data_IF_858267613261
#
_entry.id   IF_858267613261
#
_cell.length_a   1.000
_cell.length_b   1.000
_cell.length_c   1.000
_cell.angle_alpha   90.00
_cell.angle_beta   90.00
_cell.angle_gamma   90.00
#
_symmetry.space_group_name_H-M   'P 1'
#
loop_
_entity.id
_entity.type
_entity.pdbx_description
1 polymer ?
#
# COMPACT_ATOMS: atom_id res chain seq x y z
N UNK A 1 -67.75 -44.72 -43.31
CA UNK A 1 -68.41 -45.75 -41.84
C UNK A 1 -67.70 -46.25 -40.54
N UNK A 2 -68.12 -45.72 -39.64
CA UNK A 2 -67.75 -46.44 -38.59
C UNK A 2 -65.94 -46.05 -37.86
N UNK A 3 -65.47 -46.43 -36.49
CA UNK A 3 -66.23 -46.01 -35.50
C UNK A 3 -65.17 -45.36 -34.64
N UNK A 4 -65.06 -45.30 -33.40
CA UNK A 4 -64.56 -44.36 -32.24
C UNK A 4 -64.31 -45.02 -30.81
N UNK A 5 -62.72 -44.82 -30.39
CA UNK A 5 -62.70 -44.89 -29.20
C UNK A 5 -61.03 -44.17 -29.04
N UNK A 6 -60.91 -43.05 -28.24
CA UNK A 6 -60.68 -43.36 -26.41
C UNK A 6 -59.79 -44.61 -26.57
N UNK A 7 -58.65 -44.20 -25.58
CA UNK A 7 -58.52 -43.48 -23.91
C UNK A 7 -57.13 -42.19 -24.28
N UNK A 8 -56.29 -41.77 -23.58
CA UNK A 8 -56.14 -41.54 -21.88
C UNK A 8 -55.36 -40.40 -21.70
N UNK A 9 -55.74 -39.40 -21.06
CA UNK A 9 -55.61 -39.11 -19.50
C UNK A 9 -54.10 -39.38 -19.31
N UNK A 10 -53.58 -38.49 -18.31
CA UNK A 10 -52.53 -38.60 -17.29
C UNK A 10 -50.86 -37.50 -17.77
N UNK A 11 -50.98 -36.50 -17.49
CA UNK A 11 -49.96 -35.90 -16.58
C UNK A 11 -50.13 -34.30 -16.01
N UNK A 12 -50.37 -34.24 -15.16
CA UNK A 12 -50.24 -33.09 -14.09
C UNK A 12 -49.20 -32.47 -13.72
N UNK A 13 -49.18 -31.07 -13.74
CA UNK A 13 -47.75 -30.41 -12.45
C UNK A 13 -46.11 -30.73 -12.35
N UNK A 14 -45.47 -30.12 -13.00
CA UNK A 14 -44.50 -29.02 -11.86
C UNK A 14 -43.51 -28.30 -13.08
N UNK A 15 -43.79 -26.95 -12.85
CA UNK A 15 -42.88 -26.25 -13.70
C UNK A 15 -43.09 -24.60 -13.33
N UNK A 16 -43.94 -24.45 -12.22
CA UNK A 16 -44.15 -23.31 -11.33
C UNK A 16 -43.05 -23.69 -10.63
N UNK A 17 -42.40 -22.07 -9.54
CA UNK A 17 -41.41 -22.00 -8.12
C UNK A 17 -39.79 -22.29 -8.69
N UNK A 18 -39.21 -21.38 -9.76
CA UNK A 18 -37.86 -21.20 -9.98
C UNK A 18 -37.09 -19.85 -10.77
N UNK A 19 -38.09 -18.90 -10.83
CA UNK A 19 -38.04 -17.65 -10.87
C UNK A 19 -37.34 -17.49 -9.82
N UNK A 20 -36.00 -17.23 -9.43
CA UNK A 20 -35.40 -16.81 -8.57
C UNK A 20 -35.48 -15.15 -8.09
N UNK A 21 -35.93 -14.79 -7.32
CA UNK A 21 -36.00 -13.27 -6.61
C UNK A 21 -35.17 -12.57 -6.52
N UNK A 22 -34.65 -12.06 -7.68
CA UNK A 22 -33.51 -10.95 -7.90
C UNK A 22 -33.54 -9.97 -6.57
N UNK A 23 -32.40 -10.75 -5.95
CA UNK A 23 -32.12 -9.12 -5.02
C UNK A 23 -31.30 -8.12 -6.34
N UNK A 24 -32.50 -6.99 -6.15
CA UNK A 24 -31.91 -5.74 -6.10
C UNK A 24 -30.97 -5.34 -5.46
N UNK A 25 -30.23 -5.30 -5.52
CA UNK A 25 -28.76 -4.61 -4.81
C UNK A 25 -28.66 -3.12 -4.69
N UNK A 26 -29.53 -2.36 -3.98
CA UNK A 26 -30.05 -1.14 -4.30
C UNK A 26 -28.57 -0.23 -3.30
N UNK A 27 -28.03 0.07 -4.66
CA UNK A 27 -26.59 1.32 -4.49
C UNK A 27 -27.22 2.51 -3.65
N UNK A 28 -27.01 2.52 -2.44
CA UNK A 28 -26.90 3.54 -1.70
C UNK A 28 -26.61 5.13 -2.22
N UNK A 29 -27.05 6.46 -2.82
CA UNK A 29 -26.33 7.38 -3.58
C UNK A 29 -25.31 7.88 -2.23
N UNK A 30 -24.17 8.28 -2.77
CA UNK A 30 -23.04 8.71 -2.41
C UNK A 30 -23.31 9.96 -1.42
N UNK A 31 -24.30 10.61 -2.38
CA UNK A 31 -24.91 11.80 -1.30
C UNK A 31 -26.28 11.84 -1.35
N UNK A 32 -26.89 12.20 0.39
CA UNK A 32 -28.28 12.18 0.16
C UNK A 32 -28.65 13.15 1.94
N UNK A 33 -29.97 13.29 1.60
CA UNK A 33 -30.25 14.19 3.12
C UNK A 33 -29.53 13.61 4.62
N UNK A 34 -29.28 12.57 4.62
CA UNK A 34 -28.60 11.44 5.96
C UNK A 34 -27.22 12.44 6.03
N UNK A 35 -26.60 12.37 4.70
CA UNK A 35 -25.02 12.37 4.76
C UNK A 35 -24.80 14.27 4.85
N UNK A 36 -25.87 14.76 4.75
CA UNK A 36 -25.96 15.88 4.56
C UNK A 36 -25.96 16.77 6.53
N UNK A 37 -27.28 15.94 6.99
CA UNK A 37 -27.86 16.11 8.21
C UNK A 37 -25.97 15.53 9.06
N UNK A 38 -25.49 14.39 8.69
CA UNK A 38 -24.75 14.05 9.45
C UNK A 38 -23.24 14.53 9.77
N UNK A 39 -22.74 15.15 8.35
CA UNK A 39 -22.40 16.08 7.77
C UNK A 39 -21.97 17.79 8.49
N UNK A 40 -23.23 17.72 9.19
CA UNK A 40 -23.50 18.86 10.02
C UNK A 40 -23.07 18.83 11.67
N UNK A 41 -23.50 17.90 12.29
CA UNK A 41 -23.75 17.00 13.63
C UNK A 41 -22.16 17.01 14.00
N UNK A 42 -21.33 15.85 12.98
CA UNK A 42 -20.01 15.58 12.69
C UNK A 42 -19.03 15.73 12.25
N UNK A 43 -17.94 16.86 12.76
CA UNK A 43 -16.95 17.63 12.17
C UNK A 43 -16.31 16.09 11.53
N UNK A 44 -15.78 16.70 9.96
CA UNK A 44 -15.32 15.32 9.26
C UNK A 44 -13.79 15.21 10.46
N UNK A 45 -13.09 13.90 10.38
CA UNK A 45 -11.90 13.54 11.53
C UNK A 45 -11.14 14.18 10.49
N UNK A 46 -9.69 15.46 10.67
CA UNK A 46 -8.73 15.65 9.55
C UNK A 46 -8.27 14.55 9.24
N UNK A 47 -8.15 15.00 7.89
CA UNK A 47 -7.04 13.64 7.14
C UNK A 47 -6.16 13.54 7.55
N UNK A 48 -5.59 12.34 7.42
CA UNK A 48 -4.40 11.91 7.89
C UNK A 48 -2.92 12.45 7.44
N UNK A 49 -2.34 12.71 8.01
CA UNK A 49 -0.99 13.02 7.59
C UNK A 49 -0.70 12.31 7.05
N UNK A 50 0.44 13.13 5.60
CA UNK A 50 1.46 11.71 4.98
C UNK A 50 2.09 10.97 5.81
N UNK A 51 2.12 9.57 6.06
CA UNK A 51 3.46 8.46 6.55
C UNK A 51 4.74 8.88 6.22
N UNK A 52 5.55 9.28 7.29
CA UNK A 52 7.35 9.58 6.17
C UNK A 52 7.67 8.49 6.70
N UNK A 53 7.91 8.32 5.46
CA UNK A 53 9.03 6.68 5.22
C UNK A 53 10.47 7.52 4.97
N UNK A 54 11.24 6.76 5.81
CA UNK A 54 13.10 6.88 5.36
C UNK A 54 13.26 6.08 4.62
N UNK A 55 14.09 6.86 3.28
CA UNK A 55 15.10 6.09 2.15
C UNK A 55 16.43 6.35 2.51
N UNK A 56 16.89 4.88 3.02
CA UNK A 56 18.44 5.24 3.01
C UNK A 56 18.88 4.25 2.73
N UNK A 57 20.16 3.99 1.72
CA UNK A 57 21.42 3.89 1.35
C UNK A 57 22.38 3.56 1.53
N UNK A 58 23.23 2.59 1.16
CA UNK A 58 24.55 2.39 1.50
C UNK A 58 25.84 1.80 0.52
N UNK A 59 27.08 1.93 0.60
CA UNK A 59 27.70 1.70 0.14
C UNK A 59 29.56 1.87 0.50
N UNK A 60 30.39 1.02 0.05
CA UNK A 60 31.93 1.23 0.31
C UNK A 60 32.28 1.59 -0.96
N UNK A 61 32.91 2.59 -0.75
CA UNK A 61 33.82 3.39 -1.88
C UNK A 61 35.38 2.98 -2.12
N UNK A 62 36.31 1.98 -1.38
CA UNK A 62 37.16 1.35 -1.48
C UNK A 62 36.83 0.58 -2.32
N UNK A 63 35.45 -0.39 -2.21
CA UNK A 63 35.37 -1.56 -2.95
C UNK A 63 34.34 -1.60 -4.23
N UNK A 64 33.91 -0.64 -4.64
CA UNK A 64 32.94 -0.40 -5.45
C UNK A 64 32.84 1.10 -6.23
N UNK A 65 33.02 1.30 -7.86
CA UNK A 65 32.92 2.36 -8.11
C UNK A 65 31.75 3.50 -7.86
N UNK A 66 32.16 4.51 -7.39
CA UNK A 66 30.90 5.32 -5.97
C UNK A 66 29.77 5.94 -6.83
N UNK A 67 30.27 6.34 -8.18
CA UNK A 67 29.22 6.81 -9.57
C UNK A 67 28.30 5.82 -9.76
N UNK A 68 28.33 4.67 -9.40
CA UNK A 68 27.53 3.48 -10.30
C UNK A 68 26.53 3.30 -8.84
N UNK A 69 27.19 3.10 -7.88
CA UNK A 69 26.56 3.40 -6.27
C UNK A 69 25.52 4.40 -6.40
N UNK A 70 26.15 5.86 -6.63
CA UNK A 70 25.27 6.52 -6.69
C UNK A 70 24.01 6.80 -7.81
N UNK A 71 24.30 6.42 -8.25
CA UNK A 71 23.24 6.23 -9.77
C UNK A 71 22.35 4.88 -9.19
N UNK A 72 22.83 4.05 -8.91
CA UNK A 72 21.74 2.82 -7.99
C UNK A 72 20.93 3.47 -7.43
N UNK A 73 21.32 4.49 -6.73
CA UNK A 73 20.63 5.22 -5.40
C UNK A 73 19.64 6.02 -6.11
N UNK A 74 19.98 6.70 -7.01
CA UNK A 74 18.98 7.50 -7.48
C UNK A 74 18.17 6.93 -8.33
N UNK A 75 18.30 6.03 -8.76
CA UNK A 75 17.44 5.13 -9.88
C UNK A 75 16.50 4.25 -8.66
N UNK A 76 16.82 3.55 -7.73
CA UNK A 76 15.88 2.99 -6.26
C UNK A 76 15.18 4.33 -5.64
N UNK A 77 15.38 5.84 -5.75
CA UNK A 77 14.83 6.34 -4.97
C UNK A 77 13.41 6.58 -5.60
N UNK A 78 13.92 6.70 -7.22
CA UNK A 78 13.29 7.48 -8.50
C UNK A 78 11.62 6.62 -8.73
N UNK A 79 12.19 4.99 -8.63
CA UNK A 79 11.39 4.18 -8.54
C UNK A 79 10.20 4.30 -7.48
N UNK A 80 10.64 4.45 -6.02
CA UNK A 80 10.03 4.48 -4.75
C UNK A 80 9.18 5.80 -4.58
N UNK A 81 9.37 6.63 -5.42
CA UNK A 81 8.90 7.87 -5.55
C UNK A 81 7.67 7.75 -6.71
N UNK A 82 8.22 7.11 -7.66
CA UNK A 82 6.62 6.68 -8.32
C UNK A 82 5.78 5.81 -8.04
N UNK A 83 6.19 4.87 -7.22
CA UNK A 83 5.32 3.81 -6.77
C UNK A 83 4.81 4.33 -5.12
N UNK A 84 5.14 5.87 -4.75
CA UNK A 84 4.55 6.47 -3.52
C UNK A 84 3.59 7.34 -3.96
N UNK A 85 3.41 8.05 -5.22
CA UNK A 85 2.54 9.13 -5.30
C UNK A 85 1.30 8.48 -5.36
N UNK A 86 0.60 7.26 -5.45
CA UNK A 86 -0.39 7.14 -5.34
C UNK A 86 -0.87 7.20 -3.93
N UNK A 87 -0.28 7.26 -2.38
CA UNK A 87 -0.31 6.69 -1.60
C UNK A 87 -0.09 7.79 -0.49
N UNK A 88 -0.74 8.16 0.44
CA UNK A 88 -0.49 8.58 2.01
C UNK A 88 0.78 8.77 2.33
N UNK A 89 1.78 8.99 1.82
CA UNK A 89 3.42 8.62 2.06
C UNK A 89 4.55 9.86 1.89
N UNK A 90 4.94 10.26 2.92
CA UNK A 90 6.29 11.01 2.50
C UNK A 90 7.69 10.29 2.38
N UNK A 91 8.34 10.42 1.10
CA UNK A 91 9.28 9.64 1.00
C UNK A 91 10.75 10.78 1.44
N UNK A 92 11.22 10.21 2.31
CA UNK A 92 12.49 11.53 3.26
C UNK A 92 13.68 10.48 2.60
N UNK A 93 14.45 10.94 1.52
CA UNK A 93 15.66 10.66 1.34
C UNK A 93 16.79 10.91 1.86
N UNK A 94 17.83 10.13 1.91
CA UNK A 94 19.29 10.67 2.28
C UNK A 94 20.12 10.98 0.78
N UNK A 95 20.84 12.01 0.89
CA UNK A 95 21.38 12.55 -0.52
C UNK A 95 21.96 11.89 -1.63
N UNK A 96 22.82 10.52 -0.84
CA UNK A 96 24.14 9.78 -1.45
C UNK A 96 23.51 8.52 0.13
N UNK A 97 24.46 7.30 -0.54
CA UNK A 97 24.69 6.13 -0.08
C UNK A 97 25.53 6.57 1.28
N UNK A 98 25.51 6.13 2.06
CA UNK A 98 26.21 6.06 3.31
C UNK A 98 27.20 5.37 3.75
N UNK A 99 28.58 5.69 4.03
CA UNK A 99 29.61 4.46 4.06
C UNK A 99 30.10 4.51 5.31
N UNK A 100 29.66 5.56 5.85
CA UNK A 100 29.90 5.64 7.94
C UNK A 100 28.75 5.66 8.50
N UNK A 101 28.45 4.73 9.62
CA UNK A 101 27.47 4.04 10.23
C UNK A 101 26.99 5.29 11.38
N UNK A 102 27.87 6.24 11.71
CA UNK A 102 27.60 7.45 12.34
C UNK A 102 26.84 8.56 11.57
N UNK A 103 27.07 8.92 10.36
CA UNK A 103 26.85 9.60 8.91
C UNK A 103 25.63 9.32 9.39
N UNK A 104 25.02 7.89 9.14
CA UNK A 104 23.84 7.56 8.57
C UNK A 104 23.05 7.38 10.05
N UNK A 105 23.09 7.13 11.30
CA UNK A 105 22.68 7.42 12.31
C UNK A 105 22.69 8.71 13.41
N UNK A 106 23.24 10.04 12.82
CA UNK A 106 23.02 10.99 12.47
C UNK A 106 21.99 11.76 11.70
N UNK A 107 21.75 11.55 10.70
CA UNK A 107 20.76 11.78 9.76
C UNK A 107 19.82 11.18 10.52
N UNK A 108 19.27 9.39 10.49
CA UNK A 108 18.46 9.11 11.09
C UNK A 108 17.67 10.03 12.24
N UNK A 109 18.56 10.04 13.24
CA UNK A 109 18.06 10.66 14.81
C UNK A 109 17.70 12.51 14.29
N UNK A 110 18.08 13.15 13.13
CA UNK A 110 17.55 14.44 12.66
C UNK A 110 16.18 14.44 12.03
N UNK A 111 15.57 13.11 11.94
CA UNK A 111 14.11 13.06 10.57
C UNK A 111 12.89 13.16 11.63
N UNK A 112 13.32 12.82 13.58
CA UNK A 112 11.82 12.81 14.46
C UNK A 112 11.23 11.93 14.32
N UNK A 113 10.32 11.36 14.43
CA UNK A 113 8.69 10.37 14.21
C UNK A 113 9.00 9.86 12.75
N UNK A 114 9.08 8.74 12.24
CA UNK A 114 8.81 7.95 10.90
C UNK A 114 8.13 6.44 11.49
N UNK A 115 7.47 6.60 9.83
CA UNK A 115 6.83 5.60 10.29
C UNK A 115 6.86 4.26 9.35
N UNK A 116 8.51 3.97 9.15
CA UNK A 116 9.17 3.03 8.51
C UNK A 116 10.41 3.74 7.33
N UNK A 117 11.12 2.85 7.09
CA UNK A 117 12.42 3.01 6.42
C UNK A 117 12.62 1.48 5.35
N UNK A 118 13.36 2.47 4.71
CA UNK A 118 13.16 1.19 3.38
C UNK A 118 14.88 1.77 3.29
N UNK A 119 15.87 0.20 3.20
CA UNK A 119 17.01 0.45 3.56
C UNK A 119 17.38 -0.27 1.73
N UNK A 120 18.98 0.43 1.20
CA UNK A 120 18.83 0.12 -0.07
C UNK A 120 20.22 -0.33 -0.23
N UNK A 121 20.84 -1.64 -0.44
CA UNK A 121 22.24 -1.57 -0.81
C UNK A 121 22.83 -1.16 -2.23
N UNK A 122 22.98 -0.23 -2.12
CA UNK A 122 23.34 0.40 -3.46
C UNK A 122 24.48 -0.19 -4.21
N UNK A 123 25.88 -0.74 -3.24
CA UNK A 123 26.82 -1.57 -3.71
C UNK A 123 26.79 -2.64 -2.70
N UNK A 124 27.32 -2.17 -1.36
CA UNK A 124 27.89 -3.60 -0.25
C UNK A 124 27.72 -2.87 0.86
N UNK A 125 27.44 -3.56 1.96
CA UNK A 125 26.83 -3.15 3.35
C UNK A 125 28.32 -3.62 4.31
N UNK A 126 28.55 -3.02 4.75
CA UNK A 126 30.13 -3.23 5.85
C UNK A 126 28.59 -4.03 7.15
N UNK A 127 29.39 -4.81 7.49
CA UNK A 127 28.52 -5.04 8.72
C UNK A 127 28.23 -4.48 10.08
N UNK A 128 28.64 -3.54 9.87
CA UNK A 128 28.45 -2.46 10.94
C UNK A 128 27.44 -1.41 10.91
N UNK A 129 27.44 -1.40 9.64
CA UNK A 129 25.85 -0.26 8.66
C UNK A 129 25.20 -1.07 9.74
N UNK A 130 24.76 -2.82 9.46
CA UNK A 130 23.68 -3.44 9.15
C UNK A 130 23.56 -3.41 10.86
N UNK A 131 24.86 -3.86 11.76
CA UNK A 131 24.32 -4.00 13.54
C UNK A 131 24.23 -2.43 14.00
N UNK A 132 24.70 -1.19 13.50
CA UNK A 132 24.19 0.25 13.86
C UNK A 132 22.89 0.19 13.80
N UNK A 133 22.29 0.13 11.89
CA UNK A 133 20.96 0.13 12.06
C UNK A 133 19.90 -0.84 12.71
N UNK A 134 20.39 -1.85 12.96
CA UNK A 134 19.48 -3.06 13.43
C UNK A 134 19.26 -2.29 15.29
N UNK A 135 20.38 -2.07 15.61
CA UNK A 135 19.98 -1.60 17.28
C UNK A 135 19.50 -0.29 17.23
N UNK A 136 19.62 0.60 16.20
CA UNK A 136 18.77 1.73 15.96
C UNK A 136 17.30 1.76 16.16
N UNK A 137 17.09 0.88 14.63
CA UNK A 137 15.14 -0.06 15.21
C UNK A 137 15.18 -0.57 16.13
N UNK A 138 15.38 -1.26 17.33
CA UNK A 138 14.89 -1.84 18.46
C UNK A 138 14.89 -0.38 19.80
N UNK A 139 15.55 0.70 19.29
CA UNK A 139 15.51 1.75 20.48
C UNK A 139 14.32 2.57 19.38
N UNK A 140 14.23 2.65 18.61
CA UNK A 140 13.16 3.49 17.71
C UNK A 140 11.92 2.31 16.97
N UNK A 141 10.85 1.94 17.79
CA UNK A 141 9.81 1.18 17.23
C UNK A 141 8.49 1.83 16.49
#
# INVERSE_FOLDING_TARGET
>A
MLSSRQEEDGTMTRSRSREARARRQVSLPATGVLNEILGKLVSRPPAPAPAKVVFVSCGVKIHFPWDKACARHRAALQVLQEAAKSLPVEIVPCEAPFEDPREMLAFLDSLGPVAGLVFFHAAYTAGEIGSCLGRWLLDHP
#
